data_IF_118063324315
#
_entry.id   IF_118063324315
#
_cell.length_a   1.000
_cell.length_b   1.000
_cell.length_c   1.000
_cell.angle_alpha   90.00
_cell.angle_beta   90.00
_cell.angle_gamma   90.00
#
_symmetry.space_group_name_H-M   'P 1'
#
loop_
_entity.id
_entity.type
_entity.pdbx_description
1 polymer ?
#
# COMPACT_ATOMS: atom_id res chain seq x y z
N UNK A 1 -3.14 -1.79 -30.06
CA UNK A 1 -3.44 -2.46 -29.19
C UNK A 1 -3.81 -2.24 -27.74
N UNK A 2 -5.01 -1.93 -27.11
CA UNK A 2 -5.66 -1.54 -26.18
C UNK A 2 -4.60 -2.30 -24.83
N UNK A 3 -4.60 -1.78 -23.56
CA UNK A 3 -4.33 -2.16 -22.04
C UNK A 3 -5.84 -2.10 -21.55
N UNK A 4 -5.80 -3.42 -20.59
CA UNK A 4 -6.96 -3.63 -19.79
C UNK A 4 -6.82 -3.54 -18.51
N UNK A 5 -7.53 -2.69 -17.72
CA UNK A 5 -6.87 -2.94 -16.17
C UNK A 5 -8.25 -3.63 -16.01
N UNK A 6 -8.21 -4.44 -15.13
CA UNK A 6 -9.76 -5.05 -14.39
C UNK A 6 -9.36 -4.72 -12.92
N UNK A 7 -10.48 -3.71 -12.79
CA UNK A 7 -11.22 -3.29 -11.38
C UNK A 7 -12.00 -3.62 -10.40
N UNK A 8 -11.35 -3.92 -9.54
CA UNK A 8 -12.72 -4.40 -8.47
C UNK A 8 -13.12 -2.96 -7.27
N UNK A 9 -14.56 -2.98 -6.98
CA UNK A 9 -15.08 -1.86 -6.57
C UNK A 9 -15.49 -2.17 -5.01
N UNK A 10 -15.44 -1.31 -4.08
CA UNK A 10 -15.95 -1.77 -2.90
C UNK A 10 -16.92 -2.32 -2.51
N UNK A 11 -17.82 -1.96 -3.32
CA UNK A 11 -19.09 -3.78 -3.08
C UNK A 11 -18.89 -4.69 -3.75
N UNK A 12 -17.50 -4.87 -4.16
CA UNK A 12 -17.32 -6.06 -5.16
C UNK A 12 -17.80 -6.17 -6.90
N UNK A 13 -17.80 -5.31 -7.33
CA UNK A 13 -18.28 -5.02 -8.46
C UNK A 13 -16.88 -5.12 -9.29
N UNK A 14 -17.16 -6.15 -10.29
CA UNK A 14 -15.95 -5.85 -11.60
C UNK A 14 -16.26 -5.53 -12.60
N UNK A 15 -15.23 -4.44 -13.06
CA UNK A 15 -15.28 -3.63 -14.44
C UNK A 15 -13.64 -4.13 -15.20
N UNK A 16 -13.99 -3.56 -16.50
CA UNK A 16 -12.61 -3.53 -17.16
C UNK A 16 -12.83 -1.96 -17.98
N UNK A 17 -11.58 -1.66 -17.77
CA UNK A 17 -11.38 -0.35 -18.38
C UNK A 17 -10.09 0.00 -19.36
N UNK A 18 -10.71 -0.14 -20.69
CA UNK A 18 -9.39 -0.10 -21.27
C UNK A 18 -8.68 1.39 -21.80
N UNK A 19 -7.26 1.28 -21.97
CA UNK A 19 -6.38 2.03 -21.75
C UNK A 19 -5.75 2.06 -23.16
N UNK A 20 -5.70 3.39 -24.01
CA UNK A 20 -4.88 3.51 -24.85
C UNK A 20 -3.58 3.41 -25.28
N UNK A 21 -3.00 4.07 -24.09
CA UNK A 21 -1.42 4.46 -23.97
C UNK A 21 -0.58 3.68 -22.65
N UNK A 22 -0.21 3.59 -22.61
CA UNK A 22 1.13 2.92 -21.35
C UNK A 22 0.76 4.05 -19.67
N UNK A 23 0.96 5.61 -20.68
CA UNK A 23 1.41 6.51 -20.41
C UNK A 23 -0.14 6.96 -19.16
N UNK A 24 -1.33 6.23 -19.31
CA UNK A 24 -2.62 6.80 -19.05
C UNK A 24 -2.94 5.81 -18.04
N UNK A 25 -1.94 4.66 -17.75
CA UNK A 25 -2.47 3.40 -16.86
C UNK A 25 -2.42 3.83 -15.29
N UNK A 26 -1.35 4.83 -14.58
CA UNK A 26 -1.57 5.55 -13.12
C UNK A 26 -2.59 6.08 -13.06
N UNK A 27 -2.68 7.05 -14.36
CA UNK A 27 -3.97 8.78 -13.99
C UNK A 27 -5.15 7.64 -14.14
N UNK A 28 -5.34 6.43 -14.78
CA UNK A 28 -6.47 5.55 -14.45
C UNK A 28 -7.13 5.16 -13.37
N UNK A 29 -5.75 4.52 -12.69
CA UNK A 29 -5.86 3.78 -11.34
C UNK A 29 -6.28 5.02 -10.09
N UNK A 30 -5.18 6.41 -10.09
CA UNK A 30 -5.58 7.09 -9.29
C UNK A 30 -7.16 7.67 -9.44
N UNK A 31 -7.87 7.29 -10.76
CA UNK A 31 -9.23 8.36 -10.89
C UNK A 31 -10.10 7.18 -10.40
N UNK A 32 -9.79 5.80 -10.43
CA UNK A 32 -10.81 4.82 -9.92
C UNK A 32 -10.25 4.41 -8.07
N UNK A 33 -9.02 4.80 -7.87
CA UNK A 33 -8.97 4.10 -7.12
C UNK A 33 -9.12 5.19 -5.31
N UNK A 34 -9.15 6.82 -6.17
CA UNK A 34 -9.92 7.79 -5.22
C UNK A 34 -11.24 7.29 -4.71
N UNK A 35 -12.27 6.44 -5.52
CA UNK A 35 -13.23 6.12 -5.03
C UNK A 35 -13.18 4.14 -4.59
N UNK A 36 -11.54 3.85 -3.95
CA UNK A 36 -11.80 3.14 -3.40
C UNK A 36 -11.55 1.71 -4.38
N UNK A 37 -12.10 1.78 -5.85
CA UNK A 37 -11.38 0.95 -6.72
C UNK A 37 -10.20 0.19 -6.77
N UNK A 38 -9.88 -1.01 -6.85
CA UNK A 38 -8.25 -1.59 -6.59
C UNK A 38 -8.32 -2.76 -7.91
N UNK A 39 -7.18 -2.96 -8.54
CA UNK A 39 -6.37 -3.68 -9.31
C UNK A 39 -5.81 -5.12 -8.23
N UNK A 40 -5.90 -6.29 -9.33
CA UNK A 40 -5.59 -6.95 -8.65
C UNK A 40 -5.52 -7.33 -7.36
N UNK A 41 -4.61 -8.64 -6.76
CA UNK A 41 -4.10 -9.12 -5.25
C UNK A 41 -3.40 -8.38 -4.12
N UNK A 42 -3.54 -8.75 -2.76
CA UNK A 42 -2.35 -8.15 -2.44
C UNK A 42 -1.38 -9.53 -2.61
N UNK A 43 0.03 -9.22 -2.74
CA UNK A 43 1.12 -9.99 -2.77
C UNK A 43 1.58 -10.55 -1.29
N UNK A 44 1.68 -11.76 -1.30
CA UNK A 44 1.83 -12.13 0.50
C UNK A 44 3.84 -11.32 0.73
N UNK A 45 3.03 -10.80 2.23
CA UNK A 45 4.23 -9.66 2.62
C UNK A 45 3.74 -8.36 2.21
N UNK A 46 2.70 -7.81 1.36
CA UNK A 46 2.46 -6.93 0.64
C UNK A 46 3.16 -6.15 0.00
N UNK A 47 3.00 -5.22 -0.77
CA UNK A 47 4.09 -4.10 -1.32
C UNK A 47 5.09 -3.82 -0.90
N UNK A 48 6.19 -3.91 -1.31
CA UNK A 48 7.35 -3.44 -1.04
C UNK A 48 7.56 -2.13 -1.42
N UNK A 49 8.02 -1.21 -1.27
CA UNK A 49 8.51 0.10 -2.09
C UNK A 49 9.95 0.60 -1.28
N UNK A 50 10.87 1.75 -1.49
CA UNK A 50 11.74 2.56 -0.95
C UNK A 50 11.19 3.07 0.11
N UNK A 51 12.28 2.87 1.30
CA UNK A 51 12.30 4.10 2.53
C UNK A 51 11.60 5.50 2.31
N UNK A 52 11.95 5.96 1.15
CA UNK A 52 12.00 7.79 0.89
C UNK A 52 10.72 7.79 0.30
N UNK A 53 10.06 6.73 -0.10
CA UNK A 53 8.39 6.53 -0.41
C UNK A 53 7.60 6.89 0.85
N UNK A 54 7.44 6.31 2.32
CA UNK A 54 6.69 6.33 2.84
C UNK A 54 5.70 7.39 3.24
N UNK A 55 6.12 8.48 3.22
CA UNK A 55 5.28 10.26 3.39
C UNK A 55 4.78 10.55 2.09
N UNK A 56 5.00 10.02 1.08
CA UNK A 56 5.14 11.01 -0.52
C UNK A 56 4.09 9.96 -1.22
N UNK A 57 3.93 8.74 -0.91
CA UNK A 57 3.33 7.29 -1.81
C UNK A 57 1.98 7.92 -2.13
N UNK A 58 1.29 8.09 -3.23
CA UNK A 58 0.15 7.98 -3.64
C UNK A 58 -0.95 6.86 -3.47
N UNK A 59 -1.59 6.71 -2.06
CA UNK A 59 -2.46 5.62 -1.52
C UNK A 59 -3.86 5.13 -2.41
N UNK A 60 -4.29 6.46 -3.60
CA UNK A 60 -4.82 6.23 -4.36
C UNK A 60 -4.57 5.02 -5.70
N UNK A 61 -3.34 4.99 -6.01
CA UNK A 61 -2.73 4.35 -6.85
C UNK A 61 -3.17 2.45 -6.80
N UNK A 62 -3.37 2.21 -5.32
CA UNK A 62 -4.09 0.98 -4.75
C UNK A 62 -5.37 0.80 -4.15
N UNK A 63 -6.17 1.53 -4.77
CA UNK A 63 -7.36 1.96 -4.17
C UNK A 63 -7.44 2.06 -2.13
N UNK A 64 -6.65 2.94 -1.58
CA UNK A 64 -6.49 3.30 -0.43
C UNK A 64 -6.63 4.36 0.17
N UNK A 65 -7.11 5.17 0.96
CA UNK A 65 -7.22 5.87 1.83
C UNK A 65 -6.67 6.16 2.81
N UNK A 66 -5.86 7.60 2.83
CA UNK A 66 -5.04 7.69 4.21
C UNK A 66 -5.81 7.96 5.30
N UNK A 67 -5.86 8.39 6.88
CA UNK A 67 -7.20 8.85 7.52
C UNK A 67 -5.80 9.09 9.24
N UNK A 68 -6.76 9.59 10.05
CA UNK A 68 -6.57 9.08 11.00
C UNK A 68 -7.60 8.94 11.99
N UNK A 69 -6.68 7.58 12.54
CA UNK A 69 -7.67 6.63 13.57
C UNK A 69 -8.29 7.35 14.62
N UNK A 70 -9.24 6.77 15.53
CA UNK A 70 -9.52 6.89 17.00
C UNK A 70 -8.57 7.49 17.94
N UNK A 71 -7.37 6.69 17.74
CA UNK A 71 -6.40 6.63 18.89
C UNK A 71 -5.67 7.92 18.45
N UNK A 72 -5.58 8.73 17.19
CA UNK A 72 -4.59 9.74 16.61
C UNK A 72 -3.41 8.82 15.74
N UNK A 73 -3.91 7.83 15.45
CA UNK A 73 -2.58 7.17 14.79
C UNK A 73 -2.60 7.87 12.98
N UNK A 74 -1.70 7.52 12.34
CA UNK A 74 -1.80 7.39 10.93
C UNK A 74 -2.27 5.86 10.47
N UNK A 75 -3.18 5.62 9.39
CA UNK A 75 -3.74 4.70 8.92
C UNK A 75 -4.33 4.81 7.74
N UNK A 76 -4.32 3.55 7.40
CA UNK A 76 -4.79 3.59 5.66
C UNK A 76 -6.05 2.70 6.06
N UNK A 77 -7.04 3.00 4.83
CA UNK A 77 -8.36 2.22 4.86
C UNK A 77 -8.47 1.58 3.29
N UNK A 78 -8.32 0.01 3.33
CA UNK A 78 -8.41 -0.43 2.11
C UNK A 78 -9.43 -1.56 2.03
N UNK A 79 -10.12 -1.72 0.84
CA UNK A 79 -11.08 -2.57 0.56
C UNK A 79 -11.68 -3.00 2.62
N UNK A 80 -12.42 -1.59 3.12
CA UNK A 80 -12.89 -1.91 4.29
C UNK A 80 -12.02 -2.24 5.61
N UNK A 81 -11.05 -2.54 5.86
CA UNK A 81 -10.29 -3.10 6.35
C UNK A 81 -8.94 -1.59 6.86
N UNK A 82 -8.66 -1.58 8.25
CA UNK A 82 -7.92 -0.55 8.41
C UNK A 82 -6.28 -1.30 8.89
N UNK A 83 -5.41 -0.10 8.06
CA UNK A 83 -4.22 -1.28 8.57
C UNK A 83 -3.39 0.43 9.14
N UNK A 84 -3.16 0.23 10.06
CA UNK A 84 -2.19 1.19 10.80
C UNK A 84 -1.12 1.00 10.55
N UNK A 85 -0.33 2.50 10.87
CA UNK A 85 1.28 2.81 10.24
C UNK A 85 2.08 2.67 11.43
N UNK A 86 3.28 1.70 11.10
CA UNK A 86 4.33 0.85 12.15
C UNK A 86 5.30 1.34 11.91
N UNK A 87 6.35 1.64 12.52
CA UNK A 87 8.00 2.31 12.43
C UNK A 87 8.74 1.13 13.21
N UNK A 88 9.48 0.58 12.21
CA UNK A 88 10.48 -0.46 12.79
C UNK A 88 11.16 0.14 12.79
N UNK A 89 12.16 0.94 13.65
CA UNK A 89 13.33 1.15 13.73
C UNK A 89 14.73 0.33 13.27
N UNK A 90 16.16 1.04 12.95
CA UNK A 90 16.91 0.26 12.52
C UNK A 90 17.94 -0.18 13.62
N UNK A 91 17.78 -1.85 13.44
CA UNK A 91 18.70 -2.56 14.61
C UNK A 91 19.94 -3.11 13.86
N UNK A 92 20.61 -2.11 14.35
CA UNK A 92 22.16 -2.67 14.14
C UNK A 92 23.03 -3.46 15.18
N UNK A 93 22.87 -4.90 15.03
CA UNK A 93 23.44 -5.66 16.46
C UNK A 93 25.05 -6.36 15.67
N UNK A 94 25.70 -6.75 16.43
CA UNK A 94 26.73 -8.10 15.42
C UNK A 94 26.10 -9.47 15.19
N UNK A 95 24.63 -9.68 15.26
CA UNK A 95 23.85 -10.56 15.11
C UNK A 95 22.84 -10.68 14.50
N UNK A 96 22.29 -9.11 13.98
CA UNK A 96 21.30 -9.01 13.01
C UNK A 96 21.24 -7.72 12.89
N UNK A 97 21.12 -7.13 11.46
CA UNK A 97 20.96 -6.16 11.25
C UNK A 97 19.28 -5.83 10.44
N UNK A 98 18.57 -5.28 10.76
CA UNK A 98 17.70 -4.80 10.08
C UNK A 98 17.09 -3.47 9.96
N UNK A 99 17.00 -2.85 8.24
CA UNK A 99 16.87 -1.67 8.28
C UNK A 99 15.72 -1.11 8.84
N UNK A 100 15.71 0.38 9.32
CA UNK A 100 14.35 1.19 9.07
C UNK A 100 13.43 0.60 8.14
N UNK A 101 12.11 0.69 8.54
CA UNK A 101 10.71 0.12 7.97
C UNK A 101 9.92 1.06 8.08
N UNK A 102 8.74 1.56 7.60
CA UNK A 102 7.76 1.67 7.62
C UNK A 102 6.23 0.99 7.02
N UNK A 103 5.82 0.26 7.85
CA UNK A 103 5.05 -0.68 7.15
C UNK A 103 3.33 -0.19 8.04
N UNK A 104 2.94 -0.59 6.87
CA UNK A 104 1.06 -0.89 7.13
C UNK A 104 0.61 -2.17 6.95
N UNK A 105 0.03 -2.10 8.53
CA UNK A 105 -0.53 -3.97 8.46
C UNK A 105 -1.58 -3.57 9.28
N UNK A 106 -2.36 -4.86 10.02
CA UNK A 106 -3.73 -4.87 10.53
C UNK A 106 -3.41 -6.12 11.38
N UNK A 107 -3.89 -6.44 12.46
CA UNK A 107 -4.38 -8.15 12.43
C UNK A 107 -4.97 -9.19 12.01
N UNK A 108 -4.33 -10.22 11.55
CA UNK A 108 -4.87 -11.34 10.83
C UNK A 108 -6.50 -11.71 11.42
N UNK A 109 -7.43 -12.16 10.65
CA UNK A 109 -8.35 -12.42 11.36
C UNK A 109 -9.01 -13.86 10.61
N UNK A 110 -9.78 -14.91 11.40
CA UNK A 110 -9.41 -16.21 10.70
C UNK A 110 -10.06 -16.59 9.39
N UNK A 111 -10.71 -15.68 8.99
CA UNK A 111 -10.89 -15.62 7.74
C UNK A 111 -10.28 -15.03 6.53
N UNK A 112 -8.87 -14.69 6.71
CA UNK A 112 -7.83 -14.43 5.84
C UNK A 112 -7.30 -15.24 5.63
N UNK A 113 -6.65 -15.12 3.90
CA UNK A 113 -6.53 -16.46 3.63
C UNK A 113 -4.76 -16.72 3.83
N UNK A 114 -4.47 -18.15 4.31
CA UNK A 114 -3.42 -18.60 4.98
C UNK A 114 -1.97 -17.61 4.40
N UNK A 115 -1.94 -17.60 3.40
CA UNK A 115 -0.60 -17.34 2.44
C UNK A 115 -0.29 -15.86 2.76
N UNK A 116 -1.20 -15.10 3.35
CA UNK A 116 -0.97 -13.47 3.53
C UNK A 116 -0.83 -13.34 4.82
N UNK A 117 -0.98 -14.27 6.25
CA UNK A 117 -0.81 -14.27 7.29
C UNK A 117 0.79 -14.20 7.69
N UNK A 118 1.61 -13.44 8.25
CA UNK A 118 2.68 -13.12 8.54
C UNK A 118 2.80 -13.05 10.42
N UNK A 119 3.77 -13.95 10.75
CA UNK A 119 4.29 -14.67 12.02
C UNK A 119 4.23 -15.86 12.40
N UNK A 120 4.31 -16.26 14.15
CA UNK A 120 4.68 -17.33 14.15
C UNK A 120 3.22 -18.01 14.13
N UNK A 121 3.12 -19.65 14.14
CA UNK A 121 1.98 -20.24 14.58
C UNK A 121 1.75 -20.58 16.02
N UNK A 122 0.42 -20.44 16.30
CA UNK A 122 0.18 -19.86 17.95
C UNK A 122 0.32 -18.54 18.32
N UNK A 123 0.90 -17.76 17.60
CA UNK A 123 1.29 -16.68 17.97
C UNK A 123 0.50 -15.46 17.60
N UNK A 124 0.54 -14.01 17.45
CA UNK A 124 -0.17 -12.78 16.64
C UNK A 124 0.49 -12.70 15.43
N UNK A 125 -0.68 -13.49 14.43
CA UNK A 125 -0.40 -13.09 13.25
C UNK A 125 -1.11 -11.24 12.87
N UNK A 126 -0.33 -10.91 11.75
CA UNK A 126 -0.43 -9.82 10.79
C UNK A 126 -0.56 -10.01 8.93
N UNK A 127 -1.82 -9.38 8.81
CA UNK A 127 -1.75 -8.81 7.20
C UNK A 127 -0.89 -7.35 7.33
N UNK A 128 -0.16 -7.78 6.18
CA UNK A 128 0.77 -6.46 5.62
C UNK A 128 0.17 -6.28 4.49
N UNK A 129 -0.02 -4.44 4.23
CA UNK A 129 -0.81 -4.06 2.90
C UNK A 129 0.96 -3.72 1.93
N UNK A 130 1.33 -3.13 2.68
CA UNK A 130 2.38 -2.17 2.09
C UNK A 130 3.22 -2.24 3.24
N UNK A 131 4.81 -2.71 2.69
CA UNK A 131 6.32 -1.87 3.55
C UNK A 131 6.92 -1.23 3.03
N UNK A 132 7.57 -0.28 3.51
CA UNK A 132 8.66 0.83 2.76
C UNK A 132 9.83 0.69 3.40
N UNK A 133 11.01 0.12 3.05
CA UNK A 133 11.99 -0.11 3.45
C UNK A 133 13.38 0.30 2.64
N UNK A 134 14.61 -0.16 3.50
CA UNK A 134 15.62 -0.32 2.42
C UNK A 134 15.53 1.42 1.81
N UNK A 135 16.85 1.24 0.81
CA UNK A 135 17.04 1.67 0.10
C UNK A 135 16.66 2.19 -1.36
N UNK A 136 16.82 3.04 -2.39
CA UNK A 136 15.95 3.06 -4.22
C UNK A 136 16.04 4.32 -4.57
N UNK A 137 15.57 4.44 -5.42
CA UNK A 137 14.84 5.47 -6.12
C UNK A 137 13.67 6.14 -5.91
N UNK A 138 13.09 7.23 -5.37
CA UNK A 138 11.99 7.36 -5.62
C UNK A 138 11.19 7.33 -7.23
N UNK A 139 10.25 6.69 -7.10
CA UNK A 139 9.78 6.68 -8.13
C UNK A 139 8.37 7.43 -9.01
N UNK A 140 8.91 8.88 -9.60
CA UNK A 140 7.48 9.92 -9.49
C UNK A 140 6.05 9.76 -10.00
N UNK A 141 6.15 8.29 -10.97
CA UNK A 141 4.92 8.11 -10.95
C UNK A 141 3.95 7.50 -10.08
N UNK A 142 4.82 7.34 -9.11
CA UNK A 142 3.73 6.79 -7.58
C UNK A 142 3.64 7.95 -6.47
N UNK A 143 4.31 8.94 -6.95
CA UNK A 143 4.01 10.43 -5.68
C UNK A 143 2.92 10.50 -6.08
N UNK A 144 2.44 11.43 -4.80
CA UNK A 144 1.36 12.06 -4.87
C UNK A 144 1.28 13.02 -4.96
N UNK A 145 0.82 13.94 -6.30
CA UNK A 145 1.00 15.20 -6.51
C UNK A 145 1.11 16.20 -5.53
N UNK A 146 0.08 16.04 -4.50
CA UNK A 146 0.27 17.35 -3.49
C UNK A 146 1.21 17.61 -2.86
N UNK A 147 1.82 15.88 -2.82
CA UNK A 147 3.12 15.52 -1.49
C UNK A 147 4.10 16.37 -2.37
N UNK A 148 4.67 16.12 -3.77
CA UNK A 148 5.38 16.56 -4.90
C UNK A 148 5.28 18.51 -4.81
N UNK A 149 4.43 18.96 -4.71
CA UNK A 149 4.44 20.21 -4.56
C UNK A 149 4.22 20.64 -3.45
N UNK A 150 4.77 20.14 -2.10
CA UNK A 150 5.37 20.85 -0.90
C UNK A 150 7.00 20.97 -0.58
N UNK A 151 7.44 20.28 -1.52
CA UNK A 151 8.49 19.66 -1.30
C UNK A 151 9.62 20.75 -2.55
N UNK A 152 8.88 21.62 -3.40
CA UNK A 152 9.64 22.69 -4.49
C UNK A 152 9.57 23.95 -3.73
N UNK A 153 9.32 23.95 -2.61
CA UNK A 153 9.13 25.46 -1.44
C UNK A 153 10.36 25.51 -0.77
#
# INVERSE_FOLDING_TARGET
MSIQIHLVGPLGTNITIEVQEEREIFPTLRKYGKSGWSSGDLPAGGVSLPLAMADIFDWSLIGARPYTNADGEQAVMYRGQSYKRRELEEVDTKKLKLPKIVKYSRGARPTDLPHLKEGEDGGVQYITLISFRGGGKVLDAYVDAAKAAGTAG
#
